data_IF_711230835156
#
_entry.id   IF_711230835156
#
_cell.length_a   1.000
_cell.length_b   1.000
_cell.length_c   1.000
_cell.angle_alpha   90.00
_cell.angle_beta   90.00
_cell.angle_gamma   90.00
#
_symmetry.space_group_name_H-M   'P 1'
#
loop_
_entity.id
_entity.type
_entity.pdbx_description
1 polymer ?
#
# COMPACT_ATOMS: atom_id res chain seq x y z
N UNK A 1 32.06 -11.92 1.08
CA UNK A 1 31.95 -10.91 0.00
C UNK A 1 31.21 -10.67 -0.75
N UNK A 2 30.37 -9.46 -0.67
CA UNK A 2 28.87 -8.66 -1.48
C UNK A 2 29.64 -8.02 -2.04
N UNK A 3 29.65 -8.28 -3.57
CA UNK A 3 30.04 -8.01 -4.85
C UNK A 3 28.78 -7.04 -5.17
N UNK A 4 29.58 -5.20 -4.73
CA UNK A 4 28.64 -4.13 -4.99
C UNK A 4 28.69 -4.06 -6.32
N UNK A 5 27.48 -4.42 -6.94
CA UNK A 5 27.71 -3.90 -8.51
C UNK A 5 27.51 -2.79 -8.82
N UNK A 6 28.34 -2.41 -9.85
CA UNK A 6 28.71 -0.60 -9.95
C UNK A 6 27.12 -0.76 -10.67
N UNK A 7 27.25 0.90 -10.30
CA UNK A 7 25.22 1.16 -10.78
C UNK A 7 25.46 1.60 -12.11
N UNK A 8 26.64 1.57 -13.11
CA UNK A 8 26.29 1.01 -14.53
C UNK A 8 25.82 0.24 -15.95
N UNK A 9 25.93 -1.32 -15.03
CA UNK A 9 25.23 -2.08 -15.77
C UNK A 9 23.40 -2.52 -15.58
N UNK A 10 23.11 -1.59 -16.22
CA UNK A 10 21.30 -1.84 -15.86
C UNK A 10 21.36 -2.98 -17.27
N UNK A 11 21.33 -4.30 -16.82
CA UNK A 11 20.82 -5.70 -17.63
C UNK A 11 19.88 -5.60 -18.58
N UNK A 12 19.69 -5.78 -19.18
CA UNK A 12 18.67 -5.46 -20.45
C UNK A 12 17.42 -6.23 -20.12
N UNK A 13 17.67 -7.20 -18.63
CA UNK A 13 16.30 -7.62 -18.26
C UNK A 13 16.05 -6.81 -16.97
N UNK A 14 16.86 -5.64 -16.46
CA UNK A 14 16.22 -4.79 -15.32
C UNK A 14 14.87 -4.45 -15.64
N UNK A 15 13.81 -4.46 -15.02
CA UNK A 15 12.82 -3.47 -15.08
C UNK A 15 13.17 -2.20 -14.91
N UNK A 16 12.39 -1.16 -15.97
CA UNK A 16 12.21 0.14 -15.59
C UNK A 16 12.44 0.87 -13.83
N UNK A 17 10.84 0.14 -13.49
CA UNK A 17 10.52 0.43 -11.85
C UNK A 17 11.95 -0.51 -11.24
N UNK A 18 13.37 -0.81 -11.32
CA UNK A 18 13.98 -1.48 -10.64
C UNK A 18 14.59 -0.19 -9.89
N UNK A 19 14.73 -0.13 -8.52
CA UNK A 19 15.36 1.06 -7.97
C UNK A 19 16.36 0.47 -6.69
N UNK A 20 17.42 1.96 -6.47
CA UNK A 20 18.27 1.22 -5.37
C UNK A 20 17.68 1.32 -3.65
N UNK A 21 18.16 0.12 -3.05
CA UNK A 21 17.97 0.15 -1.53
C UNK A 21 18.08 0.91 -0.73
N UNK A 22 18.59 2.31 -1.16
CA UNK A 22 17.95 3.64 -0.47
C UNK A 22 17.07 4.55 -0.85
N UNK A 23 16.61 4.82 -2.43
CA UNK A 23 15.25 4.95 -2.98
C UNK A 23 14.29 4.29 -2.05
N UNK A 24 14.39 2.66 -2.32
CA UNK A 24 13.27 1.33 -1.44
C UNK A 24 13.24 2.25 -0.20
N UNK A 25 14.12 2.58 0.22
CA UNK A 25 13.79 3.05 1.96
C UNK A 25 13.19 4.53 2.49
N UNK A 26 13.37 5.41 1.80
CA UNK A 26 12.56 6.48 1.17
C UNK A 26 11.21 6.14 0.94
N UNK A 27 10.58 5.32 -0.41
CA UNK A 27 9.77 5.07 -0.46
C UNK A 27 8.53 4.08 0.37
N UNK A 28 9.57 3.04 1.32
CA UNK A 28 8.83 2.43 2.35
C UNK A 28 8.30 3.98 3.45
N UNK A 29 8.97 4.80 3.74
CA UNK A 29 8.41 5.54 4.29
C UNK A 29 7.13 6.79 3.60
N UNK A 30 7.34 6.76 2.52
CA UNK A 30 6.06 7.51 1.91
C UNK A 30 4.76 6.46 2.32
N UNK A 31 5.66 5.07 2.18
CA UNK A 31 4.39 3.93 2.49
C UNK A 31 3.57 4.12 3.99
N UNK A 32 3.91 4.19 4.55
CA UNK A 32 3.34 4.88 5.60
C UNK A 32 2.36 5.66 6.03
N UNK A 33 2.65 6.71 5.31
CA UNK A 33 2.08 7.71 5.22
C UNK A 33 0.40 7.51 4.44
N UNK A 34 1.01 6.82 3.18
CA UNK A 34 -0.03 6.18 1.96
C UNK A 34 -0.90 5.44 2.93
N UNK A 35 -0.61 4.18 3.41
CA UNK A 35 -1.35 3.20 4.81
C UNK A 35 -2.19 4.22 5.16
N UNK A 36 -1.81 5.08 5.88
CA UNK A 36 -2.28 5.74 7.09
C UNK A 36 -3.66 6.53 6.10
N UNK A 37 -3.17 7.31 5.10
CA UNK A 37 -4.37 7.62 4.45
C UNK A 37 -5.35 6.94 4.13
N UNK A 38 -5.27 5.69 3.12
CA UNK A 38 -5.94 4.65 3.29
C UNK A 38 -6.66 4.50 4.24
N UNK A 39 -6.21 4.09 5.45
CA UNK A 39 -6.94 3.85 6.62
C UNK A 39 -8.33 4.90 6.90
N UNK A 40 -8.01 5.79 6.96
CA UNK A 40 -8.68 7.13 7.59
C UNK A 40 -10.04 7.51 6.36
N UNK A 41 -9.61 7.05 5.27
CA UNK A 41 -10.01 7.22 3.79
C UNK A 41 -11.09 5.95 4.04
N UNK A 42 -11.22 4.81 4.25
CA UNK A 42 -12.06 3.65 4.46
C UNK A 42 -12.78 3.88 5.95
N UNK A 43 -12.09 4.23 6.55
CA UNK A 43 -13.46 4.65 7.95
C UNK A 43 -14.13 5.36 7.35
N UNK A 44 -14.00 6.23 6.42
CA UNK A 44 -15.18 7.69 6.01
C UNK A 44 -16.00 6.52 5.09
N UNK A 45 -15.16 5.98 4.12
CA UNK A 45 -16.13 5.08 3.20
C UNK A 45 -17.26 3.94 3.86
N UNK A 46 -16.44 3.05 4.92
CA UNK A 46 -17.34 2.26 5.56
C UNK A 46 -18.67 3.25 6.27
N UNK A 47 -18.42 3.83 6.60
CA UNK A 47 -19.87 5.37 7.14
C UNK A 47 -20.70 5.32 5.77
N UNK A 48 -20.30 5.53 4.08
CA UNK A 48 -21.10 5.42 3.50
C UNK A 48 -21.90 4.20 2.80
N UNK A 49 -21.27 3.15 3.57
CA UNK A 49 -21.29 1.66 3.11
C UNK A 49 -22.92 1.22 3.08
N UNK A 50 -23.89 0.71 1.99
CA UNK A 50 -25.75 1.00 1.70
C UNK A 50 -25.99 -0.17 2.60
N UNK A 51 -25.00 -1.16 3.66
CA UNK A 51 -25.26 -2.27 4.45
C UNK A 51 -24.23 -3.18 4.98
N UNK A 52 -24.41 -3.93 5.92
CA UNK A 52 -23.53 -4.26 6.68
C UNK A 52 -22.53 -5.31 5.81
N UNK A 53 -23.00 -6.03 4.90
CA UNK A 53 -21.99 -6.86 4.19
C UNK A 53 -20.96 -6.02 3.20
N UNK A 54 -21.07 -4.97 2.45
CA UNK A 54 -20.36 -4.24 2.17
C UNK A 54 -19.59 -3.36 2.95
N UNK A 55 -20.00 -2.87 4.21
CA UNK A 55 -18.76 -2.27 5.36
C UNK A 55 -17.85 -3.42 5.97
N UNK A 56 -18.64 -4.68 5.97
CA UNK A 56 -17.45 -5.61 6.65
C UNK A 56 -16.41 -6.05 5.48
N UNK A 57 -16.66 -5.75 3.98
CA UNK A 57 -15.35 -6.19 3.54
C UNK A 57 -14.52 -4.48 3.41
N UNK A 58 -14.79 -3.84 3.16
CA UNK A 58 -14.08 -2.31 3.12
C UNK A 58 -13.12 -2.39 4.64
N UNK A 59 -13.83 -2.87 5.89
CA UNK A 59 -13.17 -3.09 6.96
C UNK A 59 -12.01 -3.80 7.61
N UNK A 60 -12.10 -5.15 6.62
CA UNK A 60 -11.56 -6.00 6.37
C UNK A 60 -10.35 -5.69 6.00
N UNK A 61 -10.52 -4.94 4.46
CA UNK A 61 -9.20 -4.12 4.08
C UNK A 61 -8.31 -3.10 5.17
N UNK A 62 -9.45 -2.08 6.20
CA UNK A 62 -8.72 -1.09 6.36
C UNK A 62 -8.07 -1.41 7.54
N UNK A 63 -8.50 -3.15 8.15
CA UNK A 63 -7.47 -3.53 9.05
C UNK A 63 -6.32 -3.85 8.50
N UNK A 64 -6.33 -4.66 7.28
CA UNK A 64 -5.25 -4.99 6.95
C UNK A 64 -3.91 -3.75 6.60
N UNK A 65 -4.63 -2.44 6.16
CA UNK A 65 -4.08 -1.42 5.76
C UNK A 65 -3.39 -0.92 7.48
N UNK A 66 -3.90 -1.13 8.48
CA UNK A 66 -3.17 -0.92 9.42
C UNK A 66 -2.23 -2.15 9.63
N UNK A 67 -1.84 -3.00 9.52
CA UNK A 67 -1.24 -4.21 9.72
C UNK A 67 0.14 -3.74 8.25
N UNK A 68 0.06 -3.21 7.38
CA UNK A 68 1.18 -2.77 6.07
C UNK A 68 1.77 -1.91 6.97
N UNK A 69 0.97 -0.87 7.37
CA UNK A 69 1.68 0.59 8.18
C UNK A 69 2.79 0.52 9.11
N UNK A 70 2.23 -0.60 10.22
CA UNK A 70 3.25 -1.43 10.92
C UNK A 70 4.37 -2.04 10.77
N UNK A 71 4.13 -2.83 9.43
CA UNK A 71 4.90 -3.20 8.70
C UNK A 71 6.29 -3.09 8.21
N UNK A 72 5.40 -1.38 7.67
CA UNK A 72 6.18 -0.59 6.97
C UNK A 72 7.45 0.34 7.83
N UNK A 73 6.76 0.54 9.10
CA UNK A 73 7.33 1.40 9.94
C UNK A 73 8.34 0.46 11.13
N UNK A 74 8.59 -0.81 10.94
CA UNK A 74 9.18 -1.60 10.99
C UNK A 74 10.45 -1.56 10.29
N UNK A 75 10.08 -1.82 8.94
CA UNK A 75 11.00 -2.26 7.91
C UNK A 75 12.17 -0.78 8.10
N UNK A 76 11.45 0.00 8.01
CA UNK A 76 12.18 1.82 7.80
C UNK A 76 12.67 1.72 9.35
N UNK A 77 12.21 1.17 10.53
CA UNK A 77 13.27 1.74 11.87
C UNK A 77 14.70 0.51 11.53
N UNK A 78 14.08 -0.60 10.94
CA UNK A 78 15.25 -1.34 11.05
C UNK A 78 16.73 -1.10 10.27
N UNK A 79 16.05 -0.44 8.96
CA UNK A 79 17.12 -0.31 7.68
C UNK A 79 17.75 1.04 8.26
N UNK A 80 17.43 1.96 9.11
CA UNK A 80 18.00 3.47 9.22
C UNK A 80 17.92 3.55 10.61
N UNK A 81 17.58 2.79 11.45
CA UNK A 81 17.32 2.76 13.08
C UNK A 81 16.79 4.33 13.42
N UNK A 82 15.98 4.87 12.59
CA UNK A 82 14.88 5.85 13.31
C UNK A 82 13.48 5.50 13.39
N UNK A 83 12.89 6.03 14.10
CA UNK A 83 11.25 5.88 14.07
C UNK A 83 10.28 6.91 13.24
N UNK A 84 9.89 6.26 12.50
CA UNK A 84 8.51 7.32 11.40
C UNK A 84 7.31 7.96 13.17
N UNK A 85 7.60 9.46 13.46
CA UNK A 85 6.60 9.79 14.29
C UNK A 85 5.09 9.84 13.82
N UNK A 86 4.38 9.45 13.93
CA UNK A 86 2.97 9.83 13.88
C UNK A 86 2.50 11.06 13.54
N UNK A 87 1.75 12.00 12.92
CA UNK A 87 1.40 13.22 11.84
C UNK A 87 0.37 13.37 13.63
N UNK A 88 0.52 14.53 13.91
CA UNK A 88 -1.00 14.79 14.97
C UNK A 88 -1.55 15.73 13.96
N UNK A 89 -2.54 15.18 14.21
CA UNK A 89 -4.17 15.78 13.53
C UNK A 89 -4.59 15.52 11.64
N UNK A 90 -4.21 14.55 11.26
CA UNK A 90 -4.40 13.39 10.15
C UNK A 90 -6.09 13.52 9.86
N UNK A 91 -6.40 14.31 9.09
CA UNK A 91 -7.98 14.32 8.42
C UNK A 91 -7.65 13.46 7.44
N UNK A 92 -8.78 12.57 7.42
CA UNK A 92 -9.74 11.47 6.01
C UNK A 92 -9.87 12.53 5.30
N UNK A 93 -9.64 12.12 3.85
CA UNK A 93 -9.91 12.67 3.04
C UNK A 93 -11.36 13.01 2.61
N UNK A 94 -12.28 13.85 2.37
CA UNK A 94 -13.81 14.11 2.30
C UNK A 94 -14.19 12.80 0.88
N UNK A 95 -15.10 12.07 1.37
CA UNK A 95 -15.89 11.17 0.64
C UNK A 95 -17.22 11.64 -0.26
N UNK A 96 -17.26 12.04 -1.66
CA UNK A 96 -18.80 12.89 -2.25
C UNK A 96 -19.35 11.98 -2.11
N UNK A 97 -19.42 10.58 -2.49
CA UNK A 97 -20.27 9.34 -2.54
C UNK A 97 -19.84 7.76 -2.59
N UNK A 98 -20.40 6.98 -2.54
CA UNK A 98 -19.84 6.15 -1.79
C UNK A 98 -19.55 5.10 -3.45
N UNK A 99 -19.85 5.57 -4.34
CA UNK A 99 -19.49 4.88 -6.05
C UNK A 99 -18.24 5.82 -6.16
N UNK A 100 -18.19 6.74 -6.09
CA UNK A 100 -16.82 8.04 -6.35
C UNK A 100 -15.55 7.08 -5.42
N UNK A 101 -16.11 6.70 -4.08
CA UNK A 101 -15.16 6.34 -3.50
C UNK A 101 -14.54 5.00 -3.46
N UNK A 102 -15.40 4.37 -3.93
CA UNK A 102 -15.02 2.64 -4.18
C UNK A 102 -14.17 2.87 -5.47
N UNK A 103 -14.04 4.08 -6.23
CA UNK A 103 -13.53 4.46 -7.55
C UNK A 103 -12.42 4.37 -7.28
N UNK A 104 -12.07 5.29 -6.01
CA UNK A 104 -11.02 5.82 -5.93
C UNK A 104 -10.32 5.10 -4.78
N UNK A 105 -10.84 4.21 -4.51
CA UNK A 105 -10.24 3.13 -3.54
C UNK A 105 -9.16 2.16 -4.47
N UNK A 106 -10.53 1.60 -5.19
CA UNK A 106 -9.83 0.85 -6.35
C UNK A 106 -8.39 1.11 -7.12
N UNK A 107 -8.17 2.35 -7.75
CA UNK A 107 -7.16 3.36 -8.42
C UNK A 107 -6.13 3.17 -7.43
N UNK A 108 -6.39 3.52 -6.40
CA UNK A 108 -5.12 3.56 -4.77
C UNK A 108 -4.93 2.27 -5.05
N UNK A 109 -5.46 0.76 -5.06
CA UNK A 109 -5.19 -0.44 -4.60
C UNK A 109 -3.74 -0.46 -5.91
N UNK A 110 -4.32 -0.17 -6.85
CA UNK A 110 -3.38 -0.27 -7.68
C UNK A 110 -1.89 -0.02 -8.26
N UNK A 111 -1.90 1.93 -8.03
CA UNK A 111 -1.00 2.70 -7.35
C UNK A 111 0.15 2.18 -6.08
N UNK A 112 -0.70 1.34 -5.22
CA UNK A 112 0.01 0.82 -4.84
C UNK A 112 0.77 -0.58 -4.63
N UNK A 113 0.33 -1.75 -5.45
CA UNK A 113 0.81 -2.75 -6.09
C UNK A 113 2.00 -2.11 -6.91
N UNK A 114 2.12 -1.06 -7.82
CA UNK A 114 3.26 -0.51 -8.50
C UNK A 114 4.35 0.22 -7.74
N UNK A 115 3.93 0.96 -6.62
CA UNK A 115 4.74 1.59 -6.18
C UNK A 115 5.74 0.72 -5.09
N UNK A 116 4.53 -0.68 -4.35
CA UNK A 116 5.53 -1.64 -3.73
C UNK A 116 6.23 -2.31 -4.20
N UNK A 117 5.65 -2.62 -5.74
CA UNK A 117 6.44 -3.61 -6.39
C UNK A 117 7.73 -3.03 -7.16
N UNK A 118 7.74 -1.62 -7.07
CA UNK A 118 9.35 -0.50 -7.01
C UNK A 118 10.16 -0.87 -5.69
N UNK A 119 9.91 -0.69 -4.81
CA UNK A 119 10.09 -0.91 -3.04
C UNK A 119 10.68 -2.65 -2.95
N UNK A 120 9.92 -3.80 -3.60
CA UNK A 120 10.29 -4.75 -3.05
C UNK A 120 11.88 -4.86 -4.38
N UNK A 121 12.15 -4.67 -5.77
CA UNK A 121 12.77 -4.76 -6.54
C UNK A 121 14.62 -4.06 -5.61
N UNK A 122 13.86 -3.15 -5.03
CA UNK A 122 15.27 -2.13 -4.27
C UNK A 122 15.62 -2.72 -3.11
N UNK A 123 14.85 -3.58 -2.27
CA UNK A 123 15.22 -4.43 -1.33
C UNK A 123 16.05 -5.60 -1.14
N UNK A 124 16.92 -5.89 -0.32
CA UNK A 124 17.94 -7.20 -0.16
C UNK A 124 17.19 -8.26 -0.54
N UNK A 125 17.68 -9.57 -0.81
CA UNK A 125 16.67 -11.14 -0.09
C UNK A 125 16.66 -11.26 1.46
N UNK A 126 15.27 -11.65 1.76
CA UNK A 126 15.24 -11.75 3.41
C UNK A 126 14.07 -11.69 3.34
N UNK A 127 13.89 -11.31 4.72
CA UNK A 127 12.25 -11.35 5.42
C UNK A 127 11.58 -10.51 4.91
N UNK A 128 11.99 -9.19 4.76
CA UNK A 128 11.22 -7.72 4.34
C UNK A 128 10.92 -7.86 3.31
N UNK A 129 11.63 -8.39 2.07
CA UNK A 129 11.39 -8.60 0.79
C UNK A 129 10.35 -9.63 0.50
N UNK A 130 10.48 -10.08 1.67
CA UNK A 130 9.20 -11.55 1.63
C UNK A 130 8.16 -11.26 2.04
N UNK A 131 7.78 -10.26 2.91
CA UNK A 131 7.15 -9.87 4.07
C UNK A 131 6.32 -8.43 2.99
N UNK A 132 7.13 -7.57 2.19
CA UNK A 132 6.44 -6.83 1.34
C UNK A 132 5.58 -7.35 -0.06
N UNK A 133 6.32 -8.66 -0.36
CA UNK A 133 5.43 -9.75 -1.20
C UNK A 133 4.09 -9.82 -0.68
N UNK A 134 3.87 -10.68 0.69
CA UNK A 134 2.65 -10.57 1.07
C UNK A 134 1.76 -9.36 0.99
N UNK A 135 2.09 -7.67 1.47
CA UNK A 135 1.38 -6.92 1.03
C UNK A 135 1.75 -6.63 0.03
N UNK A 136 1.86 -6.86 -1.52
CA UNK A 136 1.64 -6.87 -2.75
C UNK A 136 0.87 -7.78 -3.02
N UNK A 137 0.18 -8.65 -2.57
CA UNK A 137 -1.02 -9.73 -2.90
C UNK A 137 -2.12 -9.39 -2.13
N UNK A 138 -1.75 -8.23 -1.15
CA UNK A 138 -3.09 -8.15 0.08
C UNK A 138 -3.52 -7.03 -1.14
N UNK A 139 -2.95 -5.60 -1.44
CA UNK A 139 -3.26 -4.91 -2.52
C UNK A 139 -3.97 -5.33 -3.42
N UNK A 140 -3.67 -6.52 -4.09
CA UNK A 140 -4.40 -6.92 -5.57
C UNK A 140 -5.82 -7.42 -4.59
N UNK A 141 -5.67 -8.20 -3.87
CA UNK A 141 -7.21 -9.03 -3.21
C UNK A 141 -7.99 -7.92 -2.50
N UNK A 142 -7.22 -6.43 -2.35
CA UNK A 142 -8.25 -5.23 -1.68
C UNK A 142 -8.90 -4.46 -3.28
N UNK A 143 -7.61 -4.45 -4.35
CA UNK A 143 -8.27 -4.32 -5.68
C UNK A 143 -9.82 -5.54 -6.27
N UNK A 144 -9.53 -6.46 -6.14
CA UNK A 144 -10.25 -7.29 -6.78
C UNK A 144 -11.48 -7.06 -5.38
N UNK A 145 -11.52 -6.72 -4.01
CA UNK A 145 -12.69 -6.49 -3.44
C UNK A 145 -13.58 -5.58 -3.90
N UNK A 146 -12.67 -4.23 -4.12
CA UNK A 146 -13.24 -3.09 -4.57
C UNK A 146 -13.69 -3.29 -5.62
N UNK A 147 -13.16 -3.72 -6.96
CA UNK A 147 -13.47 -3.92 -8.12
C UNK A 147 -15.24 -5.09 -8.16
N UNK A 148 -15.31 -6.21 -7.20
CA UNK A 148 -16.44 -6.77 -6.95
C UNK A 148 -17.39 -5.68 -6.21
N UNK A 149 -17.42 -4.39 -5.26
CA UNK A 149 -18.28 -4.06 -4.81
C UNK A 149 -19.18 -2.65 -5.69
N UNK A 150 -17.76 -2.17 -7.15
CA UNK A 150 -18.40 -1.81 -7.81
C UNK A 150 -19.58 -2.32 -9.04
N UNK A 151 -19.13 -3.24 -9.23
CA UNK A 151 -19.95 -3.94 -10.22
C UNK A 151 -21.21 -4.53 -9.21
N UNK A 152 -21.16 -5.02 -8.71
CA UNK A 152 -23.01 -5.12 -7.57
C UNK A 152 -23.21 -3.85 -7.35
N UNK A 153 -22.78 -2.81 -7.28
CA UNK A 153 -23.80 -1.66 -7.14
C UNK A 153 -23.72 -0.50 -8.12
N UNK A 154 -23.28 -1.39 -9.26
CA UNK A 154 -23.27 -0.58 -10.66
C UNK A 154 -24.63 -1.33 -11.39
N UNK A 155 -24.53 -2.95 -11.09
CA UNK A 155 -25.77 -3.74 -11.95
C UNK A 155 -27.13 -3.50 -10.97
N UNK A 156 -27.35 -2.88 -10.36
CA UNK A 156 -28.43 -2.40 -9.49
C UNK A 156 -29.41 -1.34 -10.25
#
# INVERSE_FOLDING_TARGET
MYLSYPYYYRSPFTPIWAISTIEAIELIKEAVQGERNDELFYDSLIKLAPNSYQAEIIEGIRNDERGHNQMFRQMYTDFTGQKIMEASNEKAEPVESYILGLQKAFQGELAAIEKYRSIWFGLPQGIYKDTLWGIITDEQKHADKYNNLLIYNLSR
#
